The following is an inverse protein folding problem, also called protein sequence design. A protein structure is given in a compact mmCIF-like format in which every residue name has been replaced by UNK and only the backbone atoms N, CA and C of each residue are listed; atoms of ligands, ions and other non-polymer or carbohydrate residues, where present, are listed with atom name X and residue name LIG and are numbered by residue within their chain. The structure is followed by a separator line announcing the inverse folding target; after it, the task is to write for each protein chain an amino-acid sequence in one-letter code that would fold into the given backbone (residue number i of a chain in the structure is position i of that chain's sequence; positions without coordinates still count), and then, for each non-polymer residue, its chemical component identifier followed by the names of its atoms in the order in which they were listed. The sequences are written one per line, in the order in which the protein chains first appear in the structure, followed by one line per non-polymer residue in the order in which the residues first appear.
data_IF_621102665902
#
_entry.id   IF_621102665902
#
_cell.length_a   1.000
_cell.length_b   1.000
_cell.length_c   1.000
_cell.angle_alpha   90.00
_cell.angle_beta   90.00
_cell.angle_gamma   90.00
#
_symmetry.space_group_name_H-M   'P 1'
#
loop_
_entity.id
_entity.type
_entity.pdbx_description
1 polymer ?
#
# COMPACT_ATOMS: atom_id res chain seq x y z
N UNK A 1 -11.64 -9.41 -21.53
CA UNK A 1 -13.20 -9.16 -21.16
C UNK A 1 -13.17 -7.82 -22.32
N UNK A 2 -14.30 -7.52 -23.04
CA UNK A 2 -14.62 -6.22 -24.02
C UNK A 2 -14.81 -5.24 -22.97
N UNK A 3 -14.32 -3.77 -23.40
CA UNK A 3 -14.48 -2.56 -22.79
C UNK A 3 -16.11 -2.58 -22.64
N UNK A 4 -16.85 -3.12 -23.42
CA UNK A 4 -18.40 -2.61 -23.59
C UNK A 4 -18.41 -3.74 -22.27
N UNK A 5 -18.24 -4.74 -21.96
CA UNK A 5 -18.60 -5.76 -20.42
C UNK A 5 -17.91 -5.07 -19.48
N UNK A 6 -17.32 -4.27 -19.07
CA UNK A 6 -16.99 -3.97 -18.00
C UNK A 6 -17.83 -2.38 -17.70
N UNK A 7 -17.98 -1.54 -18.77
CA UNK A 7 -19.36 -0.63 -18.46
C UNK A 7 -20.30 -1.30 -18.24
N UNK A 8 -21.18 -2.05 -18.79
CA UNK A 8 -22.57 -3.04 -18.20
C UNK A 8 -22.04 -3.34 -16.61
N UNK A 9 -21.31 -3.72 -16.07
CA UNK A 9 -20.62 -4.46 -14.75
C UNK A 9 -20.67 -2.87 -14.17
N UNK A 10 -20.22 -1.60 -14.41
CA UNK A 10 -20.43 -0.96 -13.58
C UNK A 10 -21.14 -0.57 -13.59
N UNK A 11 -22.24 0.23 -14.24
CA UNK A 11 -23.58 0.69 -14.42
C UNK A 11 -24.69 -0.51 -13.60
N UNK A 12 -24.47 -1.74 -13.81
CA UNK A 12 -25.30 -2.63 -12.71
C UNK A 12 -25.09 -2.56 -11.41
N UNK A 13 -23.31 -2.21 -11.13
CA UNK A 13 -23.13 -1.35 -9.69
C UNK A 13 -23.79 -0.27 -9.07
N UNK A 14 -23.21 0.57 -10.04
CA UNK A 14 -24.05 1.86 -9.71
C UNK A 14 -25.25 1.86 -9.43
N UNK A 15 -26.24 1.64 -10.51
CA UNK A 15 -27.73 1.44 -10.28
C UNK A 15 -27.95 0.97 -8.77
N UNK A 16 -27.30 0.37 -8.13
CA UNK A 16 -27.38 -0.30 -7.06
C UNK A 16 -26.73 0.04 -5.74
N UNK A 17 -26.30 1.37 -6.02
CA UNK A 17 -25.34 1.78 -5.08
C UNK A 17 -24.18 1.51 -4.87
N UNK A 18 -23.79 0.75 -5.13
CA UNK A 18 -22.43 0.22 -5.04
C UNK A 18 -20.88 0.95 -6.33
N UNK A 19 -20.29 1.07 -4.91
CA UNK A 19 -19.02 2.38 -5.90
C UNK A 19 -19.43 3.47 -5.65
N UNK A 20 -19.96 3.54 -4.53
CA UNK A 20 -19.48 5.14 -3.79
C UNK A 20 -18.71 5.82 -3.31
N UNK A 21 -18.37 7.16 -3.62
CA UNK A 21 -16.85 7.63 -3.11
C UNK A 21 -17.21 7.73 -1.97
N UNK A 22 -16.37 7.56 -0.90
CA UNK A 22 -16.13 7.97 0.51
C UNK A 22 -15.20 8.72 1.09
N UNK A 23 -14.99 9.31 0.00
CA UNK A 23 -14.15 10.59 0.07
C UNK A 23 -13.07 11.17 0.73
N UNK A 24 -12.11 12.06 0.94
CA UNK A 24 -10.79 11.90 1.70
C UNK A 24 -11.49 12.19 3.29
N UNK A 25 -10.45 11.95 4.34
CA UNK A 25 -10.78 13.25 5.60
C UNK A 25 -9.43 14.12 6.05
N UNK A 26 -9.13 14.59 6.82
CA UNK A 26 -8.68 15.69 7.16
C UNK A 26 -7.25 14.97 7.37
N UNK A 27 -7.04 14.04 8.52
CA UNK A 27 -5.69 12.94 8.61
C UNK A 27 -5.12 12.04 7.70
N UNK A 28 -4.48 12.12 6.78
CA UNK A 28 -4.05 11.05 5.97
C UNK A 28 -2.78 10.44 6.03
N UNK A 29 -2.70 9.33 5.72
CA UNK A 29 -1.17 8.44 6.06
C UNK A 29 -1.30 7.81 4.60
N UNK A 30 0.48 7.36 4.30
CA UNK A 30 0.34 6.78 2.92
C UNK A 30 1.16 5.28 3.72
N UNK A 31 0.39 3.82 3.24
CA UNK A 31 1.51 2.77 3.16
C UNK A 31 2.03 2.55 1.95
N UNK A 32 2.76 2.53 1.72
CA UNK A 32 3.60 1.91 0.78
C UNK A 32 3.73 -0.02 0.84
N UNK A 33 2.97 -0.98 -0.10
CA UNK A 33 3.38 -1.89 0.34
C UNK A 33 3.82 -3.00 -0.70
N UNK A 34 4.64 -3.09 0.03
CA UNK A 34 6.00 -4.34 -0.38
C UNK A 34 6.49 -4.01 -1.90
N UNK A 35 7.17 -2.51 -1.86
CA UNK A 35 7.68 -2.38 -3.35
C UNK A 35 9.53 -2.61 -2.80
N UNK A 36 9.85 -3.54 -2.62
CA UNK A 36 11.16 -4.17 -2.29
C UNK A 36 11.94 -4.34 -3.28
N UNK A 37 13.06 -4.38 -3.78
CA UNK A 37 14.04 -4.78 -4.84
C UNK A 37 13.31 -6.18 -5.38
N UNK A 38 13.32 -7.21 -4.41
CA UNK A 38 12.71 -8.37 -4.40
C UNK A 38 11.22 -8.42 -5.57
N UNK A 39 10.53 -7.55 -5.32
CA UNK A 39 9.27 -7.02 -6.29
C UNK A 39 9.18 -6.33 -7.15
N UNK A 40 10.57 -5.78 -7.49
CA UNK A 40 10.66 -4.95 -8.24
C UNK A 40 11.79 -5.34 -9.59
N UNK A 41 12.52 -6.26 -9.07
CA UNK A 41 13.00 -7.38 -9.89
C UNK A 41 12.48 -8.49 -10.44
N UNK A 42 12.49 -8.44 -11.92
CA UNK A 42 11.73 -9.61 -12.66
C UNK A 42 12.28 -11.08 -12.39
N UNK A 43 13.81 -11.15 -11.98
CA UNK A 43 14.72 -12.36 -11.37
C UNK A 43 14.70 -13.14 -10.47
N UNK A 44 13.31 -12.66 -9.47
CA UNK A 44 12.21 -12.81 -8.77
C UNK A 44 11.11 -13.61 -9.19
N UNK A 45 10.42 -14.98 -8.60
CA UNK A 45 9.34 -15.35 -9.31
C UNK A 45 7.95 -14.39 -8.90
N UNK A 46 8.12 -13.75 -7.71
CA UNK A 46 7.13 -12.65 -7.52
C UNK A 46 7.41 -11.36 -8.01
N UNK A 47 8.70 -10.94 -8.55
CA UNK A 47 8.52 -9.85 -8.90
C UNK A 47 8.55 -9.62 -10.26
N UNK A 48 8.41 -8.03 -11.15
CA UNK A 48 8.20 -7.61 -12.30
C UNK A 48 8.26 -6.33 -12.44
N UNK A 49 8.27 -6.01 -13.38
CA UNK A 49 8.93 -4.51 -13.63
C UNK A 49 7.63 -3.39 -13.25
N UNK A 50 8.50 -2.34 -12.37
CA UNK A 50 7.30 -1.58 -11.56
C UNK A 50 7.99 -0.34 -11.55
N UNK A 51 8.47 0.17 -13.23
CA UNK A 51 8.97 1.23 -13.17
C UNK A 51 7.98 2.69 -13.32
N UNK A 52 7.09 2.50 -13.73
CA UNK A 52 5.96 3.79 -14.02
C UNK A 52 5.48 3.21 -12.76
N UNK A 53 4.96 2.50 -11.75
CA UNK A 53 4.48 2.58 -10.56
C UNK A 53 4.97 3.16 -9.48
N UNK A 54 6.49 2.86 -9.64
CA UNK A 54 7.55 3.31 -8.67
C UNK A 54 8.14 5.11 -9.20
N UNK A 55 7.58 5.19 -9.85
CA UNK A 55 7.55 6.86 -10.37
C UNK A 55 6.16 7.54 -9.67
N UNK A 56 5.12 6.80 -9.82
CA UNK A 56 3.83 7.14 -9.24
C UNK A 56 4.16 7.45 -8.19
N UNK A 57 4.46 6.42 -7.32
CA UNK A 57 4.89 6.49 -5.45
C UNK A 57 5.80 7.49 -5.39
N UNK A 58 6.47 7.34 -6.04
CA UNK A 58 7.91 8.81 -5.90
C UNK A 58 7.31 10.11 -5.77
N UNK A 59 6.61 10.40 -6.84
CA UNK A 59 5.27 11.93 -7.11
C UNK A 59 4.78 11.81 -6.00
N UNK A 60 3.73 10.83 -5.47
CA UNK A 60 3.10 10.87 -4.32
C UNK A 60 3.64 10.93 -2.61
N UNK A 61 4.75 10.00 -2.52
CA UNK A 61 5.38 10.65 -1.72
C UNK A 61 6.37 11.86 -1.44
N UNK A 62 6.49 12.45 -2.49
CA UNK A 62 6.94 13.78 -2.48
C UNK A 62 5.90 15.21 -1.99
N UNK A 63 5.21 14.41 -2.21
CA UNK A 63 3.40 15.85 -2.37
C UNK A 63 3.02 15.44 -0.58
N UNK A 64 3.31 14.06 -0.13
CA UNK A 64 2.99 13.70 1.45
C UNK A 64 4.07 14.39 2.24
N UNK A 65 5.63 14.15 1.71
CA UNK A 65 6.58 14.48 2.76
C UNK A 65 6.46 16.05 2.65
N UNK A 66 6.30 16.85 1.65
CA UNK A 66 6.18 18.27 1.91
C UNK A 66 5.20 18.78 2.74
N UNK A 67 4.33 17.67 3.22
CA UNK A 67 2.94 17.91 4.21
C UNK A 67 3.46 17.23 6.23
N UNK A 68 4.24 16.35 5.57
CA UNK A 68 4.82 15.84 7.12
C UNK A 68 3.24 14.72 7.61
N UNK A 69 2.77 14.28 6.04
CA UNK A 69 2.02 13.26 6.42
C UNK A 69 3.04 11.87 6.36
N UNK A 70 2.44 10.78 7.50
CA UNK A 70 3.06 9.74 8.03
C UNK A 70 2.93 8.32 6.93
N UNK A 71 4.29 8.55 6.99
CA UNK A 71 4.68 7.55 5.62
C UNK A 71 4.99 6.06 6.33
N UNK A 72 4.46 4.94 6.26
CA UNK A 72 5.04 3.38 6.33
C UNK A 72 4.87 2.63 4.97
N UNK A 73 6.07 1.71 5.23
CA UNK A 73 6.38 0.79 4.56
C UNK A 73 6.36 -0.43 4.73
N UNK A 74 6.01 -1.30 4.17
CA UNK A 74 5.78 -3.09 4.23
C UNK A 74 6.74 -3.70 3.12
N UNK A 75 7.53 -4.61 3.97
CA UNK A 75 8.31 -6.13 3.50
C UNK A 75 7.89 -6.89 3.92
N UNK A 76 7.82 -8.43 2.64
CA UNK A 76 7.58 -9.56 2.71
C UNK A 76 8.78 -10.84 3.12
N UNK A 77 8.93 -11.04 3.75
CA UNK A 77 10.48 -11.67 4.19
C UNK A 77 10.17 -13.25 5.40
N UNK A 78 10.47 -14.17 5.40
CA UNK A 78 10.35 -15.58 6.01
C UNK A 78 11.94 -15.88 6.46
N UNK A 79 11.23 -16.78 7.26
CA UNK A 79 12.26 -17.68 7.99
C UNK A 79 13.19 -18.78 6.77
N UNK A 80 14.34 -18.82 6.53
CA UNK A 80 15.07 -19.93 5.88
C UNK A 80 14.15 -21.34 5.64
N UNK A 81 13.32 -21.63 6.95
CA UNK A 81 13.08 -22.96 6.87
C UNK A 81 11.46 -22.77 6.71
N UNK A 82 11.10 -21.81 6.25
CA UNK A 82 9.60 -20.96 6.52
C UNK A 82 8.69 -21.15 7.23
N UNK A 83 9.30 -21.59 8.53
CA UNK A 83 8.20 -21.82 9.60
C UNK A 83 7.25 -20.92 10.21
N UNK A 84 7.65 -19.62 9.60
CA UNK A 84 6.84 -18.76 10.03
C UNK A 84 5.84 -18.17 9.13
N UNK A 85 5.58 -18.99 7.15
CA UNK A 85 4.92 -18.54 6.36
C UNK A 85 3.65 -19.26 6.38
N UNK A 86 3.36 -20.21 6.88
CA UNK A 86 1.84 -21.07 7.08
C UNK A 86 1.20 -21.28 6.15
N UNK A 87 -0.32 -21.25 5.93
CA UNK A 87 -0.91 -21.71 4.90
C UNK A 87 -0.40 -20.39 3.63
N UNK A 88 -0.38 -19.20 3.76
CA UNK A 88 0.20 -18.52 2.43
C UNK A 88 1.68 -19.06 1.85
N UNK A 89 2.57 -19.39 2.04
CA UNK A 89 3.29 -19.91 1.77
C UNK A 89 3.05 -21.07 1.32
N UNK A 90 2.54 -22.44 1.88
CA UNK A 90 1.90 -23.05 1.05
C UNK A 90 0.91 -23.15 -0.03
N UNK A 91 0.15 -21.94 0.00
CA UNK A 91 -0.56 -21.63 -1.36
C UNK A 91 0.40 -20.96 -2.44
N UNK A 92 1.12 -20.66 -2.35
CA UNK A 92 2.21 -19.52 -3.03
C UNK A 92 3.37 -20.05 -2.63
N UNK A 93 4.16 -20.86 -3.01
CA UNK A 93 5.34 -21.55 -2.61
C UNK A 93 6.37 -20.31 -3.01
N UNK A 94 6.16 -19.73 -4.21
CA UNK A 94 7.24 -18.83 -4.61
C UNK A 94 7.82 -17.65 -3.36
N UNK A 95 7.12 -17.72 -2.50
CA UNK A 95 6.97 -16.44 -1.49
C UNK A 95 8.50 -17.08 -0.30
N UNK A 96 8.51 -18.40 -0.88
CA UNK A 96 9.70 -18.85 -0.50
C UNK A 96 10.90 -18.72 -1.00
N UNK A 97 11.07 -17.51 -2.63
CA UNK A 97 12.44 -16.66 -2.71
C UNK A 97 12.32 -15.16 -1.41
N UNK A 98 11.37 -15.35 -1.11
CA UNK A 98 11.36 -13.73 -0.14
C UNK A 98 12.22 -14.20 0.88
N UNK A 99 13.28 -13.87 1.76
CA UNK A 99 14.33 -15.02 2.43
C UNK A 99 14.38 -13.87 3.52
N UNK A 100 14.29 -13.81 4.82
CA UNK A 100 14.96 -13.09 6.02
C UNK A 100 16.65 -12.88 5.71
N UNK A 101 17.22 -13.68 4.96
CA UNK A 101 18.97 -13.77 4.93
C UNK A 101 19.15 -13.14 3.20
N UNK A 102 18.17 -12.54 2.09
CA UNK A 102 17.90 -11.98 1.10
C UNK A 102 17.78 -10.69 1.97
N UNK A 103 18.75 -9.22 1.55
CA UNK A 103 18.97 -8.02 1.57
C UNK A 103 17.83 -7.43 0.85
N UNK A 104 17.65 -8.06 -0.53
CA UNK A 104 16.83 -7.22 -1.23
C UNK A 104 15.41 -7.80 -1.23
N UNK A 105 15.15 -8.69 -0.28
CA UNK A 105 13.87 -8.80 0.10
C UNK A 105 13.06 -7.40 1.38
N UNK A 106 14.56 -7.18 1.76
CA UNK A 106 14.13 -6.38 3.68
C UNK A 106 14.60 -4.45 2.77
N UNK A 107 15.52 -4.45 1.47
CA UNK A 107 15.45 -3.11 1.04
C UNK A 107 14.56 -2.43 0.18
N UNK A 108 13.84 -1.54 0.71
CA UNK A 108 13.13 -0.75 -0.44
C UNK A 108 13.76 -0.13 -1.12
N UNK A 109 12.97 -0.50 -2.57
CA UNK A 109 13.28 0.08 -3.87
C UNK A 109 14.31 1.54 -3.82
N UNK A 110 15.57 1.81 -4.03
CA UNK A 110 16.16 3.03 -3.66
C UNK A 110 14.90 4.07 -4.59
N UNK A 111 14.29 4.16 -5.28
CA UNK A 111 13.51 5.07 -6.48
C UNK A 111 12.49 5.86 -5.23
N UNK A 112 12.27 5.32 -3.96
CA UNK A 112 10.99 5.65 -3.39
C UNK A 112 12.10 4.94 -1.60
N UNK A 113 12.79 5.44 -1.87
CA UNK A 113 14.00 4.87 -0.60
C UNK A 113 13.15 5.77 0.98
N UNK A 114 13.21 4.91 2.08
CA UNK A 114 12.73 5.40 3.30
C UNK A 114 13.65 6.82 3.81
N UNK A 115 13.07 7.69 4.17
CA UNK A 115 13.47 8.49 4.77
C UNK A 115 13.49 8.60 6.37
N UNK A 116 14.49 9.33 7.25
CA UNK A 116 13.98 9.40 8.50
C UNK A 116 12.97 10.28 8.96
N UNK A 117 12.58 9.16 10.25
CA UNK A 117 10.87 9.27 10.35
C UNK A 117 9.88 8.43 10.09
N UNK A 118 10.81 8.04 8.58
CA UNK A 118 8.85 7.21 7.87
C UNK A 118 9.82 5.48 8.34
N UNK A 119 8.28 4.22 8.74
CA UNK A 119 8.49 3.14 9.42
C UNK A 119 8.08 2.14 8.24
N UNK A 120 9.67 1.37 8.48
CA UNK A 120 9.72 0.08 7.54
C UNK A 120 9.68 -1.11 8.35
N UNK A 121 8.72 -1.94 8.28
CA UNK A 121 8.21 -3.18 8.62
C UNK A 121 7.93 -4.34 7.98
N UNK A 122 8.82 -5.72 8.33
CA UNK A 122 8.37 -6.98 7.85
C UNK A 122 6.67 -7.68 8.48
N UNK A 123 5.90 -8.05 7.44
CA UNK A 123 4.50 -8.44 7.90
C UNK A 123 4.77 -10.13 6.86
N UNK A 124 3.86 -10.83 7.50
CA UNK A 124 4.02 -11.98 7.07
C UNK A 124 3.34 -12.96 6.11
N UNK A 125 1.82 -12.10 6.22
CA UNK A 125 0.62 -12.10 5.01
C UNK A 125 0.24 -10.79 4.44
N UNK A 126 -0.71 -11.34 3.34
CA UNK A 126 -1.25 -9.99 2.07
C UNK A 126 -1.33 -8.51 3.30
N UNK A 127 -2.11 -8.84 3.93
CA UNK A 127 -2.32 -7.26 4.71
C UNK A 127 -1.59 -6.77 5.48
N UNK A 128 -1.20 -5.21 4.98
CA UNK A 128 -0.23 -4.52 6.02
C UNK A 128 -0.66 -4.60 7.51
N UNK A 129 -1.79 -4.91 8.05
CA UNK A 129 -2.53 -5.17 9.35
C UNK A 129 -2.54 -6.13 10.25
N UNK A 130 -2.43 -7.50 9.12
CA UNK A 130 -2.42 -8.70 9.75
C UNK A 130 -1.40 -9.19 10.63
N UNK A 131 -1.54 -9.10 11.86
CA UNK A 131 -0.39 -9.16 12.99
C UNK A 131 0.73 -8.50 12.73
N UNK A 132 0.24 -7.31 12.44
CA UNK A 132 1.23 -6.19 12.62
C UNK A 132 1.13 -4.73 13.02
N UNK A 133 1.61 -4.21 13.71
CA UNK A 133 1.54 -2.98 14.66
C UNK A 133 1.04 -1.70 13.67
N UNK A 134 0.36 -1.97 12.66
CA UNK A 134 0.03 -0.75 12.00
C UNK A 134 -1.18 -0.22 12.32
N UNK A 135 -2.26 -0.79 12.91
CA UNK A 135 -3.32 -0.51 13.40
C UNK A 135 -3.00 0.44 14.26
N UNK A 136 -2.35 0.27 15.62
CA UNK A 136 -1.69 0.89 16.90
C UNK A 136 -0.91 2.21 16.33
N UNK A 137 -0.24 2.12 15.31
CA UNK A 137 0.26 3.51 15.26
C UNK A 137 -0.54 4.20 14.22
N UNK A 138 -1.69 3.97 13.64
CA UNK A 138 -2.58 4.77 12.86
C UNK A 138 -3.60 5.38 13.88
N UNK A 139 -4.70 4.22 14.89
CA UNK A 139 -4.79 5.11 15.51
C UNK A 139 -4.29 6.13 16.49
N UNK A 140 -3.23 5.68 17.31
CA UNK A 140 -2.12 6.68 17.85
C UNK A 140 -2.08 8.09 17.21
N UNK A 141 -2.14 8.19 15.94
CA UNK A 141 -1.37 9.32 14.97
C UNK A 141 -3.09 10.01 14.83
N UNK A 142 -4.20 9.02 15.55
CA UNK A 142 -5.36 9.67 14.88
C UNK A 142 -5.40 9.81 13.42
N UNK A 143 -5.22 8.53 12.42
CA UNK A 143 -5.38 8.95 11.09
C UNK A 143 -7.06 8.40 10.71
N UNK A 144 -7.43 9.46 10.07
CA UNK A 144 -8.60 9.06 9.17
C UNK A 144 -9.16 8.37 8.21
N UNK A 145 -7.42 8.74 7.49
CA UNK A 145 -7.20 8.26 5.82
C UNK A 145 -6.45 7.19 5.38
N UNK A 146 -6.48 6.80 4.83
CA UNK A 146 -5.30 5.57 4.85
C UNK A 146 -5.15 5.29 3.00
N UNK A 147 -4.18 5.78 2.29
CA UNK A 147 -3.62 6.41 1.07
C UNK A 147 -2.55 5.21 0.92
N UNK A 148 -3.30 3.48 0.21
CA UNK A 148 -2.39 2.55 -0.40
C UNK A 148 -1.99 2.65 -1.62
N UNK A 149 -0.43 2.01 -1.65
CA UNK A 149 0.27 2.20 -2.55
C UNK A 149 1.21 0.70 -2.46
N UNK A 150 1.69 0.58 -3.77
CA UNK A 150 2.49 -0.48 -3.97
C UNK A 150 2.13 -2.16 -4.74
N UNK A 151 2.50 -2.79 -3.94
CA UNK A 151 2.51 -4.28 -5.22
C UNK A 151 2.00 -5.31 -4.12
N UNK A 152 1.31 -6.16 -4.78
CA UNK A 152 0.09 -6.41 -5.88
C UNK A 152 -1.05 -5.91 -5.61
N UNK A 153 -1.25 -5.51 -6.93
CA UNK A 153 -2.91 -4.54 -6.77
C UNK A 153 -3.72 -5.89 -6.34
N UNK A 154 -3.75 -7.55 -6.84
CA UNK A 154 -4.63 -8.24 -6.71
C UNK A 154 -4.48 -8.98 -5.41
N UNK A 155 -2.77 -8.59 -4.75
CA UNK A 155 -2.50 -9.10 -3.40
C UNK A 155 -2.80 -8.40 -2.29
N UNK A 156 -1.36 -8.37 -2.08
CA UNK A 156 -1.41 -7.45 -0.40
C UNK A 156 -1.81 -5.98 -0.52
N UNK A 157 -2.14 -5.34 -1.71
CA UNK A 157 -2.72 -3.82 -1.85
C UNK A 157 -4.09 -4.28 -1.68
N UNK A 158 -4.79 -4.89 -2.00
CA UNK A 158 -5.89 -5.62 -1.78
C UNK A 158 -6.43 -5.80 -0.47
N UNK A 159 -6.04 -6.78 0.33
CA UNK A 159 -5.88 -7.24 1.52
C UNK A 159 -5.58 -5.92 2.34
N UNK A 160 -5.11 -5.33 1.58
CA UNK A 160 -4.64 -3.86 2.76
C UNK A 160 -5.83 -3.00 2.98
N UNK A 161 -5.84 -2.65 1.75
CA UNK A 161 -7.55 -2.28 1.57
C UNK A 161 -9.17 -2.81 1.98
N UNK A 162 -8.97 -3.80 2.01
CA UNK A 162 -10.24 -4.66 2.53
C UNK A 162 -10.10 -4.63 4.24
N UNK A 163 -8.51 -4.47 4.62
CA UNK A 163 -8.71 -4.56 6.31
C UNK A 163 -8.62 -2.92 6.82
N UNK A 164 -8.37 -1.89 5.38
CA UNK A 164 -8.38 -0.29 6.38
C UNK A 164 -9.84 -0.21 6.33
N UNK A 165 -10.61 -0.50 5.17
CA UNK A 165 -11.86 -0.01 5.67
C UNK A 165 -12.70 -1.05 6.83
N UNK A 166 -12.06 -2.16 6.84
CA UNK A 166 -12.59 -3.11 7.61
C UNK A 166 -12.31 -2.54 9.62
N UNK A 167 -11.02 -1.86 9.30
CA UNK A 167 -10.65 -1.19 10.56
C UNK A 167 -10.97 0.64 10.76
N UNK A 168 -12.01 1.03 10.06
CA UNK A 168 -12.41 2.43 9.97
C UNK A 168 -11.50 3.50 9.36
N UNK A 169 -10.97 2.97 8.45
CA UNK A 169 -9.98 4.47 7.83
C UNK A 169 -11.45 4.62 6.39
N UNK A 170 -11.16 6.08 5.83
CA UNK A 170 -11.18 5.96 4.49
C UNK A 170 -10.06 5.51 3.53
N UNK A 171 -10.53 4.49 2.73
CA UNK A 171 -9.24 4.56 2.19
C UNK A 171 -9.40 4.70 0.50
N UNK A 172 -8.32 4.91 0.44
CA UNK A 172 -7.58 5.39 -1.15
C UNK A 172 -7.22 4.79 -1.44
N UNK A 173 -7.24 4.56 -3.08
CA UNK A 173 -6.39 3.71 -3.66
C UNK A 173 -5.76 4.17 -5.17
N UNK A 174 -4.85 5.62 -5.32
CA UNK A 174 -4.26 5.84 -6.09
C UNK A 174 -4.36 4.75 -7.84
N UNK A 175 -5.02 5.46 -8.53
CA UNK A 175 -4.47 3.75 -9.58
C UNK A 175 -3.56 3.66 -10.19
N UNK A 176 -2.38 4.97 -10.33
CA UNK A 176 -1.10 4.89 -11.24
C UNK A 176 -0.07 4.45 -9.92
N UNK A 177 -0.23 4.64 -9.19
CA UNK A 177 0.51 4.29 -7.33
C UNK A 177 0.26 2.46 -6.97
N UNK A 178 -0.51 1.96 -7.65
CA UNK A 178 -0.59 0.11 -7.34
C UNK A 178 0.12 -0.78 -8.56
N UNK A 179 0.49 -1.59 -8.72
CA UNK A 179 0.91 -2.24 -9.73
C UNK A 179 0.88 -3.92 -9.20
N UNK A 180 0.89 -4.16 -11.09
CA UNK A 180 0.74 -6.24 -10.54
C UNK A 180 1.59 -6.36 -11.81
N UNK A 181 2.10 -7.84 -11.34
CA UNK A 181 2.86 -8.56 -12.45
C UNK A 181 2.18 -9.32 -13.87
N UNK A 182 0.72 -9.05 -13.70
CA UNK A 182 -0.15 -9.01 -14.69
C UNK A 182 -1.36 -7.99 -14.91
N UNK A 183 -1.88 -7.90 -16.14
CA UNK A 183 -3.06 -6.99 -16.59
C UNK A 183 -4.04 -7.12 -15.67
N UNK A 184 -4.89 -8.26 -16.11
CA UNK A 184 -6.01 -9.19 -15.71
C UNK A 184 -6.10 -8.78 -14.13
N UNK A 185 -5.73 -9.43 -13.37
CA UNK A 185 -5.32 -9.13 -12.13
C UNK A 185 -5.58 -8.06 -11.86
N UNK A 186 -4.90 -7.18 -12.25
CA UNK A 186 -4.87 -5.33 -11.61
C UNK A 186 -5.80 -4.56 -12.00
N UNK A 187 -6.33 -4.95 -13.10
CA UNK A 187 -7.81 -4.10 -13.46
C UNK A 187 -8.75 -4.74 -12.45
N UNK A 188 -8.99 -6.25 -12.21
CA UNK A 188 -10.23 -6.97 -11.90
C UNK A 188 -9.92 -6.46 -10.48
N UNK A 189 -9.41 -6.52 -9.96
CA UNK A 189 -8.71 -5.71 -8.15
C UNK A 189 -9.20 -4.58 -8.59
N UNK A 190 -8.38 -3.38 -9.19
CA UNK A 190 -8.84 -1.90 -8.86
C UNK A 190 -10.85 -2.37 -9.03
N UNK A 191 -11.02 -2.48 -9.92
CA UNK A 191 -12.69 -2.29 -10.06
C UNK A 191 -13.32 -3.23 -8.95
N UNK A 192 -12.74 -3.97 -7.79
CA UNK A 192 -13.32 -4.65 -6.96
C UNK A 192 -12.79 -4.16 -5.64
N UNK A 193 -12.25 -3.46 -5.81
CA UNK A 193 -11.82 -2.77 -4.59
C UNK A 193 -12.46 -1.09 -4.76
N UNK A 194 -12.11 -0.35 -5.71
CA UNK A 194 -13.36 0.58 -6.34
C UNK A 194 -14.80 0.66 -6.10
N UNK A 195 -15.35 -0.88 -5.99
CA UNK A 195 -16.87 -1.37 -5.92
C UNK A 195 -16.99 -0.72 -4.32
N UNK A 196 -16.12 -1.48 -3.38
CA UNK A 196 -16.43 -2.29 -1.99
C UNK A 196 -15.84 -1.42 -0.91
N UNK A 197 -14.50 -1.34 -1.22
CA UNK A 197 -13.17 -1.32 -0.23
C UNK A 197 -12.51 -0.18 -0.06
N UNK A 198 -12.64 0.91 -1.17
CA UNK A 198 -11.47 1.75 -1.47
C UNK A 198 -12.10 2.83 -2.52
N UNK A 199 -12.02 4.16 -2.70
CA UNK A 199 -11.96 5.12 -3.67
C UNK A 199 -10.71 4.66 -4.45
N UNK A 200 -10.98 4.93 -5.83
CA UNK A 200 -9.51 4.55 -6.99
C UNK A 200 -9.51 5.75 -7.78
N UNK A 201 -9.59 6.88 -7.26
CA UNK A 201 -9.11 8.19 -8.23
C UNK A 201 -7.55 7.81 -8.83
N UNK A 202 -7.82 8.85 -9.64
CA UNK A 202 -6.35 9.09 -10.55
C UNK A 202 -5.46 9.76 -9.74
N UNK A 203 -4.43 9.48 -9.55
CA UNK A 203 -2.97 10.11 -9.13
C UNK A 203 -2.84 11.40 -8.93
N UNK A 204 -2.97 12.03 -9.59
CA UNK A 204 -3.31 13.56 -9.77
C UNK A 204 -4.64 14.19 -8.87
N UNK A 205 -5.44 13.60 -8.57
CA UNK A 205 -6.45 13.88 -7.41
C UNK A 205 -6.11 13.34 -6.21
N UNK A 206 -5.52 12.38 -5.87
CA UNK A 206 -4.76 12.75 -4.41
C UNK A 206 -3.42 13.55 -3.89
N UNK A 207 -2.64 13.71 -5.16
CA UNK A 207 -1.28 15.27 -4.93
C UNK A 207 -2.64 16.39 -4.95
N UNK A 208 -3.33 16.27 -5.49
CA UNK A 208 -4.23 18.05 -4.99
C UNK A 208 -4.93 17.94 -3.63
N UNK A 209 -5.10 16.73 -3.43
CA UNK A 209 -5.60 16.34 -2.06
C UNK A 209 -4.87 16.78 -0.86
N UNK A 210 -3.50 16.57 -1.05
CA UNK A 210 -2.26 16.45 -0.15
C UNK A 210 -1.98 17.67 -0.79
N UNK A 211 -1.58 18.50 -1.64
CA UNK A 211 -0.96 20.03 -1.88
C UNK A 211 -1.96 20.79 -0.85
N UNK A 212 -3.54 20.47 -0.93
CA UNK A 212 -4.15 21.19 -0.52
C UNK A 212 -4.65 20.88 0.89
N UNK A 213 -3.36 20.51 1.76
CA UNK A 213 -4.01 20.12 3.32
C UNK A 213 -3.21 21.43 3.92
N UNK A 214 -3.55 21.56 5.07
CA UNK A 214 -2.84 22.78 5.99
C UNK A 214 -1.36 22.46 6.46
N UNK A 215 -0.74 22.98 6.10
CA UNK A 215 0.96 23.27 6.47
C UNK A 215 1.12 22.68 7.83
N UNK A 216 1.62 21.99 7.76
CA UNK A 216 1.91 21.37 9.40
C UNK A 216 1.94 22.10 10.40
N UNK A 217 1.09 22.17 10.86
CA UNK A 217 1.65 22.77 12.67
C UNK A 217 2.55 21.97 13.75
N UNK A 218 3.83 22.49 12.87
CA UNK A 218 5.30 21.72 13.58
C UNK A 218 4.90 20.75 14.93
N UNK A 219 5.31 19.71 14.76
CA UNK A 219 4.96 18.68 15.51
C UNK A 219 4.89 19.04 16.94
N UNK A 220 3.08 18.82 17.59
CA UNK A 220 2.82 18.73 18.62
C UNK A 220 4.31 18.87 19.87
N UNK A 221 4.33 19.97 20.60
CA UNK A 221 5.26 20.20 21.48
C UNK A 221 5.50 18.86 22.26
N UNK A 222 6.38 17.94 22.61
CA UNK A 222 7.00 16.66 22.51
C UNK A 222 6.97 15.45 21.84
N UNK A 223 6.43 15.44 20.64
CA UNK A 223 6.99 14.73 19.72
C UNK A 223 7.85 14.63 19.11
N UNK A 224 9.17 14.04 19.89
CA UNK A 224 10.42 13.40 19.75
C UNK A 224 9.99 12.60 18.08
N UNK A 225 11.25 13.00 16.91
CA UNK A 225 11.33 12.80 15.89
C UNK A 225 11.58 11.33 15.54
N UNK A 226 10.90 9.89 15.04
CA UNK A 226 11.16 8.40 15.17
C UNK A 226 12.88 8.09 14.91
N UNK A 227 13.44 8.33 16.12
CA UNK A 227 14.73 7.53 15.10
C UNK A 227 14.12 6.18 14.20
N UNK A 228 14.59 5.97 13.10
CA UNK A 228 14.10 4.93 12.25
C UNK A 228 14.06 3.75 13.41
N UNK A 229 12.82 3.51 13.97
CA UNK A 229 12.71 1.71 14.25
C UNK A 229 13.04 1.26 13.21
N UNK A 230 14.17 0.32 13.07
CA UNK A 230 14.46 -0.81 12.60
C UNK A 230 14.04 -1.92 13.22
N UNK A 231 12.73 -2.52 12.70
CA UNK A 231 12.04 -3.42 13.62
C UNK A 231 12.42 -4.63 13.27
N UNK A 232 13.62 -4.95 12.97
CA UNK A 232 14.31 -6.45 12.70
C UNK A 232 13.81 -7.15 13.50
N UNK A 233 12.79 -8.10 12.85
CA UNK A 233 12.06 -9.71 13.64
C UNK A 233 12.94 -10.51 13.84
#
# INVERSE_FOLDING_TARGET
MTQSGQDETRDFYAGRGIGTRIGFGETPAVVVVDMTKAFTDPSYAVGCDQTETLAAIAELLAAARRRDVPVFFTQIAYLPDGSDGGWFVKKVPALMELQLSDPNCLEVDERIAPVEGEVVYCKKYPSAFFQTHLASMLTTRGIDTLIVTGCSTSGCVRATAVDGISHGYRVIVPEQAVGDRAPGPHEANLFNIGSKSADVPPLAEVIGYLDGLPASRGSREGAAPLAGYAVTA
#
